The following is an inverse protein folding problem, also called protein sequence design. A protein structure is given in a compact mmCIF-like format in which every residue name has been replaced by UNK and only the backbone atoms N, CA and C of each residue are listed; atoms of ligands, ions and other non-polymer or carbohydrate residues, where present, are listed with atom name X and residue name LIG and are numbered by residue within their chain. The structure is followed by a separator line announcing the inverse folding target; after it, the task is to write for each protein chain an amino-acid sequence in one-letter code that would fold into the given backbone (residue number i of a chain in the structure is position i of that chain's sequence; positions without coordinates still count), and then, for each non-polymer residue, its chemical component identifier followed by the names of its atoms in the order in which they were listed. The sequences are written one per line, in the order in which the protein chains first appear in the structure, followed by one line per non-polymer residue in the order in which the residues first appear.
data_IF_467470596344
#
_entry.id   IF_467470596344
#
_cell.length_a   1.000
_cell.length_b   1.000
_cell.length_c   1.000
_cell.angle_alpha   90.00
_cell.angle_beta   90.00
_cell.angle_gamma   90.00
#
_symmetry.space_group_name_H-M   'P 1'
#
loop_
_entity.id
_entity.type
_entity.pdbx_description
1 polymer ?
#
# COMPACT_ATOMS: atom_id res chain seq x y z
N UNK A 1 3.47 6.07 2.95
CA UNK A 1 3.01 7.01 3.50
C UNK A 1 3.97 8.25 4.07
N UNK A 2 3.39 9.37 3.05
CA UNK A 2 4.09 10.68 3.55
C UNK A 2 4.06 11.65 5.16
N UNK A 3 3.84 10.71 5.76
CA UNK A 3 4.19 11.30 7.79
C UNK A 3 4.86 10.07 8.30
N UNK A 4 5.71 9.32 7.46
CA UNK A 4 6.46 8.44 8.31
C UNK A 4 7.99 8.77 8.56
N UNK A 5 8.14 10.42 7.79
CA UNK A 5 8.94 11.42 8.11
C UNK A 5 8.96 12.38 9.39
N UNK A 6 7.77 12.78 9.66
CA UNK A 6 7.39 13.89 10.32
C UNK A 6 8.54 14.39 11.27
N UNK A 7 8.77 13.41 12.27
CA UNK A 7 9.68 13.72 12.92
C UNK A 7 11.18 12.99 13.27
N UNK A 8 11.54 13.11 11.41
CA UNK A 8 12.55 12.78 11.36
C UNK A 8 13.15 10.88 11.44
N UNK A 9 14.66 11.01 11.20
CA UNK A 9 14.76 9.57 11.25
C UNK A 9 14.96 8.39 12.27
N UNK A 10 15.04 8.90 13.74
CA UNK A 10 15.17 8.98 14.71
C UNK A 10 13.25 8.17 15.34
N UNK A 11 12.62 8.98 14.75
CA UNK A 11 11.14 8.02 15.21
C UNK A 11 10.94 7.41 14.21
N UNK A 12 11.27 7.53 12.87
CA UNK A 12 10.82 6.67 11.88
C UNK A 12 11.54 5.27 12.39
N UNK A 13 12.61 5.20 12.75
CA UNK A 13 13.30 4.54 13.37
C UNK A 13 13.04 3.57 14.45
N UNK A 14 12.15 4.21 15.62
CA UNK A 14 11.28 3.83 16.39
C UNK A 14 10.15 3.20 16.20
N UNK A 15 9.43 4.15 15.17
CA UNK A 15 7.99 3.47 14.66
C UNK A 15 8.55 2.24 13.87
N UNK A 16 9.19 1.43 13.21
CA UNK A 16 9.61 0.49 12.82
C UNK A 16 10.05 -0.61 13.27
N UNK A 17 11.04 -0.33 15.19
CA UNK A 17 10.91 -1.32 15.89
C UNK A 17 9.66 -1.49 16.65
N UNK A 18 9.05 -0.57 16.79
CA UNK A 18 7.85 -0.69 17.59
C UNK A 18 6.75 -1.95 16.88
N UNK A 19 6.84 -1.48 15.65
CA UNK A 19 6.08 -2.58 14.31
C UNK A 19 6.47 -4.36 15.12
N UNK A 20 8.09 -4.04 14.89
CA UNK A 20 8.90 -5.50 14.64
C UNK A 20 8.66 -6.07 15.90
N UNK A 21 8.40 -5.20 17.14
CA UNK A 21 8.30 -5.94 18.53
C UNK A 21 7.07 -6.58 19.01
N UNK A 22 6.30 -5.77 17.74
CA UNK A 22 4.69 -6.04 18.00
C UNK A 22 4.31 -7.14 17.27
N UNK A 23 5.18 -7.62 16.85
CA UNK A 23 5.10 -8.83 15.53
C UNK A 23 4.42 -8.59 14.20
N UNK A 24 4.51 -6.88 13.84
CA UNK A 24 4.22 -6.19 12.60
C UNK A 24 5.43 -6.51 11.97
N UNK A 25 5.40 -6.60 10.87
CA UNK A 25 6.61 -6.78 9.93
C UNK A 25 6.20 -5.15 8.73
N UNK A 26 7.06 -4.36 9.38
CA UNK A 26 7.10 -2.89 8.41
C UNK A 26 7.56 -3.32 6.96
N UNK A 27 6.89 -2.59 5.78
CA UNK A 27 7.44 -2.61 4.45
C UNK A 27 7.48 -0.95 4.26
N UNK A 28 8.54 -0.33 3.22
CA UNK A 28 8.60 1.07 2.57
C UNK A 28 9.13 2.10 3.64
N UNK A 29 10.19 1.64 4.53
CA UNK A 29 10.98 2.53 5.55
C UNK A 29 11.30 1.10 6.44
N UNK A 30 12.97 1.84 5.95
CA UNK A 30 14.35 1.04 6.71
C UNK A 30 15.18 1.63 7.23
N UNK A 31 16.02 1.07 8.06
CA UNK A 31 17.29 1.27 8.73
C UNK A 31 18.42 1.72 7.31
N UNK A 32 18.43 0.68 6.35
CA UNK A 32 19.02 1.14 5.03
C UNK A 32 18.16 0.68 3.97
N UNK A 33 18.96 1.18 2.69
CA UNK A 33 18.26 0.73 1.28
C UNK A 33 17.72 -0.09 1.70
N UNK A 34 18.12 -1.40 1.79
CA UNK A 34 17.74 -3.12 1.26
C UNK A 34 16.77 -3.07 2.51
N UNK A 35 16.73 -2.95 4.14
CA UNK A 35 15.47 -3.10 4.44
C UNK A 35 14.36 -2.31 4.32
N UNK A 36 14.19 -0.88 3.47
CA UNK A 36 13.13 -0.10 3.07
C UNK A 36 12.86 -0.65 1.61
N UNK A 37 13.80 -0.86 1.10
CA UNK A 37 12.68 -1.38 -0.74
C UNK A 37 12.93 -2.57 -0.70
N UNK A 38 12.78 -3.58 0.09
CA UNK A 38 13.14 -5.16 0.30
C UNK A 38 11.20 -5.66 0.58
N UNK A 39 11.24 -6.39 -0.36
CA UNK A 39 10.00 -7.36 -0.44
C UNK A 39 9.74 -8.44 1.13
N UNK A 40 8.76 -8.36 1.00
CA UNK A 40 8.18 -9.37 2.44
C UNK A 40 7.40 -10.12 1.59
N UNK A 41 7.94 -11.82 1.98
CA UNK A 41 7.09 -12.79 1.35
C UNK A 41 6.45 -13.61 2.60
N UNK A 42 5.07 -13.72 2.62
CA UNK A 42 4.35 -14.92 3.84
C UNK A 42 3.53 -15.96 3.24
N UNK A 43 3.85 -16.87 3.53
CA UNK A 43 3.13 -17.98 3.45
C UNK A 43 2.10 -18.14 4.33
N UNK A 44 0.70 -18.36 3.55
CA UNK A 44 -0.40 -18.13 4.42
C UNK A 44 -1.39 -19.55 3.62
N UNK A 45 -1.24 -20.79 4.44
CA UNK A 45 -1.66 -22.36 4.24
C UNK A 45 -0.56 -22.80 3.05
N UNK A 46 -1.11 -23.08 1.94
CA UNK A 46 -0.08 -23.25 0.65
C UNK A 46 0.89 -22.02 0.02
N UNK A 47 -0.51 -20.73 -0.02
CA UNK A 47 0.14 -19.91 -0.82
C UNK A 47 0.84 -19.01 -0.26
N UNK A 48 1.95 -18.49 -0.99
CA UNK A 48 3.24 -17.40 -1.07
C UNK A 48 2.67 -15.96 -1.46
N UNK A 49 2.58 -14.92 -0.50
CA UNK A 49 1.89 -13.64 -0.80
C UNK A 49 3.50 -12.77 -0.62
N UNK A 50 3.51 -12.08 -1.74
CA UNK A 50 4.54 -11.15 -1.64
C UNK A 50 4.22 -9.08 -1.34
N UNK A 51 4.76 -8.71 -0.84
CA UNK A 51 4.18 -7.25 -0.53
C UNK A 51 5.16 -6.21 -0.44
N UNK A 52 5.19 -5.09 -1.20
CA UNK A 52 6.22 -4.72 -1.35
C UNK A 52 5.38 -2.95 -1.28
N UNK A 53 6.15 -1.93 -1.35
CA UNK A 53 5.68 -0.84 -0.41
C UNK A 53 6.13 0.12 -1.01
N UNK A 54 5.89 1.82 -1.32
CA UNK A 54 6.67 2.41 -2.38
C UNK A 54 5.40 4.14 -2.20
N UNK A 55 6.55 5.41 -2.51
CA UNK A 55 5.44 6.37 -2.22
C UNK A 55 6.06 7.11 -3.38
N UNK A 56 5.28 8.26 -3.87
CA UNK A 56 5.70 9.19 -4.90
C UNK A 56 5.49 10.38 -4.27
N UNK A 57 5.24 10.71 -3.49
CA UNK A 57 5.27 12.07 -2.75
C UNK A 57 6.20 12.41 -1.85
N UNK A 58 7.39 11.83 -1.34
CA UNK A 58 8.35 12.19 -0.74
C UNK A 58 9.66 12.57 -1.77
N UNK A 59 10.58 13.66 -1.32
CA UNK A 59 11.78 14.17 -2.55
C UNK A 59 13.23 12.83 -2.52
N UNK A 60 13.57 12.94 -3.11
CA UNK A 60 15.00 11.86 -3.03
C UNK A 60 15.75 12.03 -1.95
N UNK A 61 15.83 13.53 -0.95
CA UNK A 61 16.49 13.74 0.47
C UNK A 61 16.05 12.88 1.68
N UNK A 62 14.84 12.07 1.41
CA UNK A 62 14.39 11.16 2.54
C UNK A 62 14.14 9.99 2.20
N UNK A 63 14.83 9.36 0.90
CA UNK A 63 14.59 8.26 0.58
C UNK A 63 16.11 7.13 1.10
N UNK A 64 15.45 5.89 1.12
CA UNK A 64 16.96 4.72 1.94
C UNK A 64 17.73 4.77 1.05
N UNK A 65 19.06 5.38 1.99
CA UNK A 65 20.38 4.96 0.69
C UNK A 65 21.29 4.51 1.18
N UNK A 66 22.03 3.27 1.03
CA UNK A 66 23.05 2.84 1.87
C UNK A 66 22.51 2.61 3.08
N UNK A 67 23.44 2.54 4.16
CA UNK A 67 23.12 2.62 5.24
C UNK A 67 22.31 3.70 6.32
N UNK A 68 21.96 4.48 5.13
CA UNK A 68 21.19 5.76 5.79
C UNK A 68 19.48 5.18 5.73
N UNK A 69 18.80 5.56 6.78
CA UNK A 69 17.27 5.14 6.94
C UNK A 69 16.92 5.99 6.17
N UNK A 70 15.42 5.45 5.71
CA UNK A 70 14.80 5.98 4.99
C UNK A 70 13.52 5.70 4.44
N UNK A 71 13.12 6.50 3.41
CA UNK A 71 11.25 5.63 2.83
C UNK A 71 11.77 4.92 1.34
N UNK A 72 11.32 4.02 0.90
CA UNK A 72 10.83 3.43 -0.15
C UNK A 72 10.10 4.72 -1.29
N UNK A 73 11.41 5.22 -1.71
CA UNK A 73 10.50 5.84 -3.26
C UNK A 73 10.32 4.82 -4.17
N UNK A 74 9.33 5.76 -5.57
CA UNK A 74 8.76 5.16 -6.44
C UNK A 74 9.86 5.65 -7.46
N UNK A 75 10.65 4.22 -7.74
CA UNK A 75 11.07 4.50 -9.28
C UNK A 75 10.45 3.30 -9.90
N UNK A 76 9.98 3.77 -10.97
CA UNK A 76 9.27 2.75 -12.03
C UNK A 76 9.89 1.63 -12.74
N UNK A 77 11.21 1.25 -12.99
CA UNK A 77 11.88 0.32 -13.63
C UNK A 77 12.62 -0.18 -12.57
N UNK A 78 13.36 0.38 -11.16
CA UNK A 78 13.09 -0.79 -10.06
C UNK A 78 12.08 -1.12 -9.51
N UNK A 79 11.21 -0.82 -9.18
CA UNK A 79 9.68 -1.54 -8.67
C UNK A 79 9.63 -2.57 -9.79
N UNK A 80 9.19 -2.08 -11.40
CA UNK A 80 9.28 -3.32 -12.34
C UNK A 80 10.24 -4.45 -12.35
N UNK A 81 11.76 -4.40 -11.77
CA UNK A 81 12.59 -5.43 -11.31
C UNK A 81 12.54 -5.86 -10.58
N UNK A 82 11.80 -5.17 -9.65
CA UNK A 82 11.56 -5.91 -7.73
C UNK A 82 10.25 -6.85 -7.78
N UNK A 83 9.58 -6.52 -8.52
CA UNK A 83 8.22 -7.33 -9.18
C UNK A 83 8.56 -8.53 -9.74
N UNK A 84 9.38 -8.81 -11.03
CA UNK A 84 10.35 -9.59 -11.66
C UNK A 84 10.75 -10.78 -10.84
N UNK A 85 11.42 -9.93 -9.81
CA UNK A 85 12.56 -10.44 -9.07
C UNK A 85 11.58 -11.42 -7.77
N UNK A 86 10.66 -10.74 -7.36
CA UNK A 86 9.52 -11.29 -5.92
C UNK A 86 9.06 -12.40 -6.50
N UNK A 87 8.25 -12.21 -7.95
CA UNK A 87 7.15 -13.25 -8.82
C UNK A 87 8.32 -14.71 -8.62
N UNK A 88 9.08 -14.90 -9.00
CA UNK A 88 10.09 -16.36 -8.72
C UNK A 88 9.63 -16.95 -7.53
N UNK A 89 9.36 -16.56 -6.31
CA UNK A 89 9.08 -17.32 -5.45
C UNK A 89 7.60 -16.41 -4.04
N UNK A 90 7.14 -16.20 -5.46
CA UNK A 90 5.77 -15.72 -4.77
C UNK A 90 4.33 -16.31 -5.78
N UNK A 91 3.54 -16.72 -5.07
CA UNK A 91 2.12 -16.84 -6.03
C UNK A 91 1.48 -15.92 -5.88
N UNK A 92 1.58 -14.77 -4.78
CA UNK A 92 0.78 -13.49 -5.35
C UNK A 92 1.70 -12.37 -4.78
N UNK A 93 1.47 -11.13 -5.73
CA UNK A 93 2.54 -9.75 -5.67
C UNK A 93 1.54 -8.63 -5.43
N UNK A 94 1.58 -8.38 -4.36
CA UNK A 94 0.89 -7.27 -3.60
C UNK A 94 2.11 -6.07 -3.73
N UNK A 95 1.51 -4.59 -4.60
CA UNK A 95 2.41 -3.50 -3.91
C UNK A 95 1.00 -2.77 -3.69
N UNK A 96 1.67 -1.90 -2.77
CA UNK A 96 1.28 -0.96 -2.00
C UNK A 96 1.55 0.52 -2.47
N UNK A 97 0.64 1.18 -2.62
CA UNK A 97 1.44 3.18 -3.30
C UNK A 97 0.88 3.94 -2.34
N UNK A 98 1.43 4.54 -2.04
CA UNK A 98 0.95 6.20 -1.18
C UNK A 98 1.21 7.03 -2.15
N UNK A 99 0.30 7.63 -2.62
CA UNK A 99 0.24 8.32 -3.70
C UNK A 99 -1.09 9.17 -4.16
N UNK A 100 -1.30 10.26 -5.24
CA UNK A 100 -2.34 10.82 -5.90
C UNK A 100 -2.20 11.87 -5.02
N UNK A 101 -3.56 12.93 -4.98
CA UNK A 101 -3.84 14.06 -4.83
C UNK A 101 -4.83 13.84 -3.17
N UNK A 102 -4.81 14.80 -1.92
CA UNK A 102 -5.75 14.64 -0.85
C UNK A 102 -6.72 15.06 -1.29
N UNK A 103 -8.16 14.33 -1.26
CA UNK A 103 -9.39 14.73 -0.87
C UNK A 103 -10.30 14.20 -2.45
N UNK A 104 -9.58 13.96 -3.76
CA UNK A 104 -9.93 13.77 -4.90
C UNK A 104 -10.76 12.51 -5.13
N UNK A 105 -11.44 12.75 -5.07
CA UNK A 105 -12.66 10.97 -5.36
C UNK A 105 -12.17 10.23 -6.36
N UNK A 106 -11.71 10.80 -7.50
CA UNK A 106 -11.26 10.08 -8.94
C UNK A 106 -9.64 10.19 -9.09
N UNK A 107 -9.17 9.01 -9.34
CA UNK A 107 -7.79 8.86 -9.36
C UNK A 107 -7.19 9.22 -10.90
N UNK A 108 -6.07 10.17 -10.62
CA UNK A 108 -5.75 11.21 -11.74
C UNK A 108 -5.49 10.19 -12.75
N UNK A 109 -4.87 10.70 -13.99
CA UNK A 109 -3.99 9.78 -15.28
C UNK A 109 -2.94 9.15 -14.58
N UNK A 110 -1.99 10.02 -13.96
CA UNK A 110 -0.67 9.16 -13.63
C UNK A 110 -0.59 8.25 -12.72
N UNK A 111 -1.68 8.10 -11.44
CA UNK A 111 -1.80 6.99 -10.71
C UNK A 111 -2.77 5.65 -11.72
N UNK A 112 -3.40 5.96 -12.53
CA UNK A 112 -3.62 5.14 -13.50
C UNK A 112 -2.72 4.25 -14.56
N UNK A 113 -1.66 5.32 -14.90
CA UNK A 113 -0.27 4.89 -15.51
C UNK A 113 -0.11 4.02 -14.49
N UNK A 114 0.48 4.39 -13.39
CA UNK A 114 1.60 4.05 -12.72
C UNK A 114 0.69 2.40 -12.46
N UNK A 115 -0.32 2.34 -12.25
CA UNK A 115 -1.18 0.88 -11.48
C UNK A 115 -0.92 -0.20 -12.64
N UNK A 116 -1.42 0.29 -13.77
CA UNK A 116 -1.73 -0.26 -15.15
C UNK A 116 -0.30 -0.99 -15.52
N UNK A 117 0.77 0.05 -15.58
CA UNK A 117 2.44 -0.68 -15.63
C UNK A 117 2.98 -1.71 -14.58
N UNK A 118 2.41 -1.49 -13.04
CA UNK A 118 2.95 -2.45 -12.51
C UNK A 118 1.92 -3.38 -12.28
N UNK A 119 0.97 -3.94 -12.82
CA UNK A 119 -0.03 -4.95 -13.47
C UNK A 119 1.01 -5.72 -14.38
N UNK A 120 1.57 -4.81 -15.63
CA UNK A 120 1.95 -5.77 -16.91
C UNK A 120 3.54 -5.93 -16.08
N UNK A 121 3.70 -5.58 -14.99
CA UNK A 121 5.27 -5.72 -14.62
C UNK A 121 5.03 -7.21 -13.98
N UNK A 122 3.88 -7.72 -13.59
CA UNK A 122 3.62 -8.86 -12.71
C UNK A 122 2.87 -8.84 -11.33
N UNK A 123 2.90 -7.52 -10.73
CA UNK A 123 1.85 -7.18 -9.58
C UNK A 123 0.69 -8.18 -10.16
N UNK A 124 -0.45 -8.56 -9.20
CA UNK A 124 -1.46 -8.96 -8.98
C UNK A 124 -2.45 -8.17 -8.21
N UNK A 125 -2.10 -7.36 -7.43
CA UNK A 125 -2.98 -6.07 -6.76
C UNK A 125 -2.23 -4.68 -6.53
N UNK A 126 -2.67 -4.05 -6.91
CA UNK A 126 -2.22 -2.68 -6.67
C UNK A 126 -3.05 -2.33 -5.45
N UNK A 127 -2.38 -1.29 -4.20
CA UNK A 127 -3.58 -0.83 -3.12
C UNK A 127 -2.76 0.41 -3.48
N UNK A 128 -3.41 1.27 -3.57
CA UNK A 128 -3.37 2.47 -3.17
C UNK A 128 -3.96 3.29 -1.66
N UNK A 129 -3.22 4.30 -1.25
CA UNK A 129 -3.75 5.11 -0.23
C UNK A 129 -3.04 6.58 -0.32
N UNK A 130 -3.11 7.54 0.87
CA UNK A 130 -3.39 9.01 0.60
C UNK A 130 -4.23 9.78 0.23
N UNK A 131 -5.26 9.40 -0.77
CA UNK A 131 -6.21 10.61 -0.82
C UNK A 131 -6.98 10.76 0.07
N UNK A 132 -7.21 9.92 1.11
CA UNK A 132 -8.30 9.88 2.18
C UNK A 132 -9.54 9.53 2.15
N UNK A 133 -9.82 10.06 0.74
CA UNK A 133 -11.39 9.33 0.18
C UNK A 133 -11.30 8.24 -0.33
N UNK A 134 -12.55 7.22 -0.74
CA UNK A 134 -12.58 6.08 -1.68
C UNK A 134 -12.40 6.34 -2.96
N UNK A 135 -11.42 6.02 -3.56
CA UNK A 135 -11.13 5.94 -5.02
C UNK A 135 -11.91 4.54 -6.08
N UNK A 136 -11.76 4.99 -7.53
CA UNK A 136 -12.36 3.65 -8.04
C UNK A 136 -11.45 2.08 -7.94
N UNK A 137 -12.07 1.47 -7.85
CA UNK A 137 -12.03 -0.07 -8.09
C UNK A 137 -11.59 -0.72 -9.83
N UNK A 138 -10.33 -0.88 -10.01
CA UNK A 138 -10.31 -1.48 -11.46
C UNK A 138 -9.73 -2.88 -11.48
N UNK A 139 -10.43 -3.52 -12.56
CA UNK A 139 -9.55 -5.06 -13.07
C UNK A 139 -9.16 -4.38 -14.34
N UNK A 140 -7.72 -4.36 -14.46
CA UNK A 140 -6.56 -4.39 -15.64
C UNK A 140 -6.41 -5.78 -15.60
N UNK A 141 -6.57 -6.33 -16.89
CA UNK A 141 -6.19 -7.51 -17.09
C UNK A 141 -6.42 -8.78 -16.48
N UNK A 142 -5.40 -9.61 -16.16
CA UNK A 142 -5.82 -10.30 -14.96
C UNK A 142 -5.48 -9.86 -13.58
N UNK A 143 -5.15 -8.04 -13.32
CA UNK A 143 -4.98 -7.64 -11.94
C UNK A 143 -6.14 -6.41 -11.57
N UNK A 144 -5.66 -6.95 -10.10
CA UNK A 144 -6.82 -5.57 -9.14
C UNK A 144 -5.79 -4.34 -9.18
N UNK A 145 -6.40 -3.58 -8.98
CA UNK A 145 -6.39 -1.93 -8.77
C UNK A 145 -7.25 -1.17 -7.76
N UNK A 146 -6.93 -1.00 -6.67
CA UNK A 146 -7.72 -0.23 -5.72
C UNK A 146 -6.83 1.33 -5.65
N UNK A 147 -7.49 2.31 -6.61
CA UNK A 147 -6.68 3.79 -6.47
C UNK A 147 -6.65 4.63 -4.83
N UNK A 148 -7.63 4.30 -4.21
CA UNK A 148 -7.62 4.43 -2.70
C UNK A 148 -8.68 3.56 -2.12
N UNK A 149 -8.67 3.17 -0.63
CA UNK A 149 -9.50 2.49 0.10
C UNK A 149 -9.89 3.66 1.05
N UNK A 150 -9.31 5.06 0.94
CA UNK A 150 -9.76 5.75 2.22
C UNK A 150 -9.22 5.41 3.71
N UNK A 151 -10.08 6.31 4.26
CA UNK A 151 -9.53 6.46 5.97
C UNK A 151 -9.81 4.79 6.20
N UNK A 152 -9.30 4.33 7.35
CA UNK A 152 -9.79 3.42 8.06
C UNK A 152 -10.31 3.54 9.66
N UNK A 153 -8.97 4.18 10.60
CA UNK A 153 -8.64 4.97 11.91
C UNK A 153 -8.18 6.24 11.97
N UNK A 154 -8.83 7.43 11.30
CA UNK A 154 -8.07 8.51 11.41
C UNK A 154 -9.19 9.48 11.95
N UNK A 155 -8.41 10.95 12.62
CA UNK A 155 -9.44 12.01 12.90
C UNK A 155 -9.67 12.91 11.83
N UNK A 156 -10.00 12.84 11.05
CA UNK A 156 -10.25 13.49 9.76
C UNK A 156 -11.93 13.92 9.02
N UNK A 157 -12.69 14.21 10.33
CA UNK A 157 -13.99 14.50 10.30
C UNK A 157 -14.46 15.57 9.91
N UNK A 158 -13.59 16.72 8.68
CA UNK A 158 -14.58 17.29 8.38
C UNK A 158 -15.01 17.27 7.44
N UNK A 159 -15.18 16.02 6.54
CA UNK A 159 -16.07 15.91 5.59
C UNK A 159 -17.07 14.36 5.76
N UNK A 160 -17.75 14.08 4.86
CA UNK A 160 -18.60 12.78 5.37
C UNK A 160 -17.31 11.66 4.20
N UNK A 161 -16.43 11.96 3.23
CA UNK A 161 -16.26 11.70 2.48
C UNK A 161 -14.72 11.01 3.10
N UNK A 162 -14.23 11.13 3.98
CA UNK A 162 -13.18 11.32 4.73
C UNK A 162 -13.45 10.49 6.08
N UNK A 163 -14.86 10.40 5.93
CA UNK A 163 -15.30 9.63 7.34
C UNK A 163 -15.76 7.77 6.68
N UNK A 164 -15.57 8.15 5.53
CA UNK A 164 -15.68 6.54 4.68
C UNK A 164 -14.82 5.87 4.06
N UNK A 165 -14.59 4.75 4.20
CA UNK A 165 -12.97 3.71 3.82
C UNK A 165 -13.93 2.65 3.15
N UNK A 166 -13.03 1.97 2.55
CA UNK A 166 -13.22 0.32 1.93
C UNK A 166 -12.33 -0.63 2.28
N UNK A 167 -12.84 -1.49 2.61
CA UNK A 167 -12.40 -3.06 2.99
C UNK A 167 -12.60 -3.61 1.66
N UNK A 168 -11.37 -4.10 1.48
CA UNK A 168 -11.43 -4.84 -0.07
C UNK A 168 -11.06 -6.63 0.49
N UNK A 169 -11.74 -7.48 0.39
CA UNK A 169 -11.71 -9.47 0.94
C UNK A 169 -11.30 -9.98 -0.08
N UNK A 170 -10.02 -10.37 -0.91
CA UNK A 170 -9.91 -10.99 -1.86
C UNK A 170 -9.53 -12.81 -1.64
N UNK A 171 -10.16 -13.58 -2.35
CA UNK A 171 -10.30 -14.70 -2.06
C UNK A 171 -9.27 -15.46 -2.85
N UNK A 172 -8.34 -16.21 -2.64
CA UNK A 172 -6.82 -16.57 -3.22
C UNK A 172 -7.17 -18.16 -3.21
N UNK A 173 -7.28 -18.84 -4.28
CA UNK A 173 -7.13 -20.13 -4.49
C UNK A 173 -6.17 -20.99 -5.44
N UNK A 174 -5.06 -21.58 -4.79
CA UNK A 174 -4.06 -22.01 -5.52
C UNK A 174 -3.61 -21.21 -6.84
N UNK A 175 -3.08 -20.18 -5.79
CA UNK A 175 -2.28 -18.96 -6.61
C UNK A 175 -3.15 -17.97 -7.44
N UNK A 176 -4.06 -18.40 -7.59
CA UNK A 176 -4.97 -17.40 -8.14
C UNK A 176 -6.35 -16.50 -7.14
N UNK A 177 -6.34 -15.19 -7.84
CA UNK A 177 -7.94 -14.60 -7.24
C UNK A 177 -9.28 -15.19 -7.90
N UNK A 178 -9.94 -15.62 -7.05
CA UNK A 178 -10.99 -16.18 -7.54
C UNK A 178 -12.44 -15.12 -7.28
N UNK A 179 -12.43 -13.96 -6.24
CA UNK A 179 -13.38 -13.11 -5.79
C UNK A 179 -12.87 -12.10 -5.24
N UNK A 180 -12.96 -10.54 -5.20
CA UNK A 180 -12.72 -9.68 -4.63
C UNK A 180 -13.84 -8.53 -4.57
N UNK A 181 -13.80 -8.64 -3.36
CA UNK A 181 -15.45 -8.27 -2.14
C UNK A 181 -15.08 -6.66 -1.33
N UNK A 182 -16.10 -5.68 -2.11
CA UNK A 182 -16.00 -4.43 -1.76
C UNK A 182 -16.41 -4.29 -0.32
N UNK A 183 -16.03 -4.05 0.58
CA UNK A 183 -16.97 -3.60 2.01
C UNK A 183 -17.02 -2.86 2.40
N UNK A 184 -17.74 -1.39 2.10
CA UNK A 184 -18.15 -0.08 2.29
C UNK A 184 -17.92 0.02 4.15
N UNK A 185 -17.15 0.79 4.37
CA UNK A 185 -16.83 1.36 5.80
C UNK A 185 -17.19 2.66 6.19
N UNK A 186 -18.00 3.36 7.97
CA UNK A 186 -18.08 3.98 8.35
C UNK A 186 -16.82 4.18 8.99
N UNK A 187 -16.38 5.99 10.14
CA UNK A 187 -15.93 6.21 10.53
C UNK A 187 -16.70 6.48 11.79
N UNK A 188 -16.96 6.16 12.99
CA UNK A 188 -17.74 6.66 13.66
C UNK A 188 -17.32 7.89 14.65
N UNK A 189 -18.10 8.88 15.56
CA UNK A 189 -17.58 10.66 15.93
C UNK A 189 -16.69 10.30 16.58
N UNK A 190 -16.25 8.83 16.91
CA UNK A 190 -14.91 8.71 18.38
C UNK A 190 -13.89 7.90 17.56
N UNK A 191 -14.04 7.72 15.90
CA UNK A 191 -12.72 7.61 15.14
C UNK A 191 -12.91 6.24 15.00
N UNK A 192 -13.62 5.42 15.42
CA UNK A 192 -13.57 3.65 15.26
C UNK A 192 -14.33 3.44 14.04
N UNK A 193 -13.48 2.32 12.96
CA UNK A 193 -14.62 2.08 11.85
C UNK A 193 -15.43 1.04 12.13
N UNK A 194 -16.50 0.91 11.68
CA UNK A 194 -17.28 -0.31 11.15
C UNK A 194 -18.17 -0.47 10.22
N UNK A 195 -18.60 -1.69 9.80
CA UNK A 195 -18.84 -1.87 8.82
C UNK A 195 -21.00 -1.56 9.19
N UNK A 196 -21.13 -0.85 8.17
CA UNK A 196 -22.63 -0.10 8.31
C UNK A 196 -24.17 -1.03 8.44
N UNK A 197 -23.46 -2.58 7.49
CA UNK A 197 -24.25 -3.26 7.49
C UNK A 197 -24.23 -4.69 8.47
N UNK A 198 -23.80 -4.63 9.26
CA UNK A 198 -23.35 -5.71 11.01
C UNK A 198 -23.97 -5.08 12.20
#
# INVERSE_FOLDING_TARGET
NNHMWDWGGEALLDTVRILKSNGIIPIGAGEDELSANGSVVRKVGSTKVAFLAYTTLYPHSLEASGNKPGISRFDEDAIAAAIGAVRQNADIVVVSLHWGEEYESNANAEQKRIARTLIVAGADIVVGHHPHVVQEVERYGNGLIFYSLGNFVFDQNFSDATMEGLMMEVTIIDGSIITARQIPLKISPTFQPYIPEL
#
